data_IF_096589492359
#
_entry.id   IF_096589492359
#
_cell.length_a   1.000
_cell.length_b   1.000
_cell.length_c   1.000
_cell.angle_alpha   90.00
_cell.angle_beta   90.00
_cell.angle_gamma   90.00
#
_symmetry.space_group_name_H-M   'P 1'
#
loop_
_entity.id
_entity.type
_entity.pdbx_description
1 polymer ?
#
# COMPACT_ATOMS: atom_id res chain seq x y z
N UNK A 1 -29.36 11.11 7.64
CA UNK A 1 -29.34 9.72 7.77
C UNK A 1 -28.65 9.22 7.82
N UNK A 2 -27.27 10.14 7.65
CA UNK A 2 -25.67 9.23 8.35
C UNK A 2 -25.17 9.07 9.67
N UNK A 3 -25.96 9.57 10.60
CA UNK A 3 -25.66 10.14 12.04
C UNK A 3 -26.07 8.32 12.93
N UNK A 4 -26.83 8.26 12.03
CA UNK A 4 -27.78 6.71 13.30
C UNK A 4 -26.95 5.45 13.07
N UNK A 5 -26.70 5.29 12.15
CA UNK A 5 -26.13 3.58 11.94
C UNK A 5 -24.34 3.43 12.20
N UNK A 6 -23.58 4.31 13.06
CA UNK A 6 -23.07 4.19 13.86
C UNK A 6 -22.92 3.98 15.26
N UNK A 7 -24.04 4.33 15.76
CA UNK A 7 -24.91 3.82 16.65
C UNK A 7 -25.17 2.59 16.51
N UNK A 8 -25.93 2.16 15.28
CA UNK A 8 -26.11 0.66 14.91
C UNK A 8 -25.14 -1.14 15.20
N UNK A 9 -23.94 -0.43 15.14
CA UNK A 9 -22.68 -0.88 15.92
C UNK A 9 -22.57 -0.90 17.10
N UNK A 10 -23.10 0.07 17.82
CA UNK A 10 -23.31 -0.39 19.55
C UNK A 10 -24.01 -1.07 20.49
N UNK A 11 -25.60 -1.30 19.46
CA UNK A 11 -26.59 -2.12 20.12
C UNK A 11 -27.38 -3.42 19.79
N UNK A 12 -25.95 -4.16 18.98
CA UNK A 12 -26.63 -5.68 19.20
C UNK A 12 -25.31 -6.58 20.41
N UNK A 13 -26.17 -6.73 21.05
CA UNK A 13 -25.81 -8.15 22.58
C UNK A 13 -23.78 -8.13 22.00
N UNK A 14 -23.19 -8.08 23.01
CA UNK A 14 -22.24 -9.02 23.72
C UNK A 14 -21.80 -10.17 23.17
N UNK A 15 -20.28 -10.45 22.19
CA UNK A 15 -19.84 -10.92 22.40
C UNK A 15 -18.63 -10.53 21.50
N UNK A 16 -18.45 -9.53 21.65
CA UNK A 16 -16.40 -9.48 20.67
C UNK A 16 -15.80 -8.34 21.68
N UNK A 17 -14.70 -8.75 21.84
CA UNK A 17 -13.55 -7.63 22.90
C UNK A 17 -13.45 -6.11 22.55
N UNK A 18 -13.31 -5.48 23.13
CA UNK A 18 -13.14 -4.35 23.77
C UNK A 18 -12.52 -3.20 22.57
N UNK A 19 -12.79 -2.20 21.78
CA UNK A 19 -12.45 -0.56 22.28
C UNK A 19 -11.02 -1.17 21.92
N UNK A 20 -9.77 -0.25 21.13
CA UNK A 20 -8.94 0.02 21.01
C UNK A 20 -7.82 -0.46 22.21
N UNK A 21 -7.56 -1.32 22.60
CA UNK A 21 -6.51 -1.49 23.63
C UNK A 21 -4.84 -1.59 22.73
N UNK A 22 -4.92 -0.79 24.20
CA UNK A 22 -3.13 -0.49 23.95
C UNK A 22 -2.58 -1.93 24.10
N UNK A 23 -1.82 -2.45 23.28
CA UNK A 23 -1.59 -3.94 23.41
C UNK A 23 -1.16 -4.41 25.08
N UNK A 24 -1.22 -5.29 25.68
CA UNK A 24 -0.90 -5.89 27.21
C UNK A 24 -0.20 -6.94 26.97
N UNK A 25 0.95 -6.12 25.43
CA UNK A 25 2.15 -7.83 24.80
C UNK A 25 3.06 -7.02 24.25
N UNK A 26 4.41 -7.71 24.19
CA UNK A 26 5.41 -6.66 23.49
C UNK A 26 5.59 -7.41 23.04
N UNK A 27 5.92 -7.20 21.12
CA UNK A 27 6.02 -7.97 20.40
C UNK A 27 7.88 -7.76 19.50
N UNK A 28 8.32 -8.67 19.74
CA UNK A 28 9.85 -8.26 19.11
C UNK A 28 9.94 -9.19 17.79
N UNK A 29 10.31 -9.19 16.40
CA UNK A 29 10.11 -7.85 16.16
C UNK A 29 8.21 -7.10 16.21
N UNK A 30 8.21 -5.86 16.11
CA UNK A 30 7.07 -5.07 16.28
C UNK A 30 6.40 -5.86 14.88
N UNK A 31 4.91 -5.71 15.17
CA UNK A 31 4.32 -6.09 14.22
C UNK A 31 4.00 -5.14 12.68
N UNK A 32 4.49 -5.30 11.45
CA UNK A 32 4.52 -5.18 10.15
C UNK A 32 6.02 -4.70 10.24
N UNK A 33 6.89 -4.73 10.90
CA UNK A 33 8.44 -4.27 11.02
C UNK A 33 9.23 -4.42 9.89
N UNK A 34 10.23 -3.87 9.33
CA UNK A 34 10.96 -4.22 8.37
C UNK A 34 12.66 -3.96 8.99
N UNK A 35 13.45 -5.07 8.42
CA UNK A 35 14.41 -5.44 9.33
C UNK A 35 15.65 -5.92 8.46
N UNK A 36 16.40 -5.16 8.01
CA UNK A 36 18.32 -5.69 7.96
C UNK A 36 18.87 -6.91 8.72
N UNK A 37 17.95 -6.95 9.76
CA UNK A 37 19.45 -7.55 10.52
C UNK A 37 18.32 -9.03 9.78
N UNK A 38 19.41 -10.22 9.98
CA UNK A 38 18.57 -11.71 9.55
C UNK A 38 18.21 -12.81 10.50
N UNK A 39 18.67 -12.04 11.70
CA UNK A 39 18.93 -13.56 13.12
C UNK A 39 17.57 -12.83 13.89
N UNK A 40 16.30 -11.96 13.54
CA UNK A 40 16.45 -10.96 14.83
C UNK A 40 15.58 -11.97 16.07
N UNK A 41 15.56 -11.86 17.41
CA UNK A 41 15.29 -12.37 18.20
C UNK A 41 13.54 -12.45 18.07
N UNK A 42 12.77 -13.68 18.24
CA UNK A 42 11.73 -13.32 17.73
C UNK A 42 10.85 -13.86 19.64
N UNK A 43 10.17 -12.96 20.02
CA UNK A 43 9.70 -12.28 21.18
C UNK A 43 7.95 -12.37 21.36
N UNK A 44 7.50 -12.92 22.10
CA UNK A 44 6.11 -12.41 22.71
C UNK A 44 6.38 -12.33 24.06
N UNK A 45 5.96 -11.00 24.73
CA UNK A 45 5.72 -11.22 25.97
C UNK A 45 4.95 -10.41 26.56
N UNK A 46 4.14 -11.22 27.70
CA UNK A 46 3.07 -10.42 28.32
C UNK A 46 3.20 -8.65 29.01
N UNK A 47 2.92 -8.04 29.08
CA UNK A 47 2.95 -6.73 30.33
C UNK A 47 2.79 -6.95 31.52
N UNK A 48 1.59 -7.31 31.49
CA UNK A 48 1.23 -8.16 32.80
C UNK A 48 0.81 -9.67 33.73
N UNK A 49 1.52 -9.48 34.24
CA UNK A 49 2.34 -11.08 34.92
C UNK A 49 1.27 -11.66 36.02
N UNK A 50 0.05 -10.61 36.16
CA UNK A 50 -0.69 -10.81 37.50
C UNK A 50 -1.84 -11.35 37.41
N UNK A 51 -1.65 -11.91 35.76
CA UNK A 51 -3.39 -13.07 35.81
C UNK A 51 -2.68 -14.54 36.18
N UNK A 52 -3.31 -15.00 37.53
CA UNK A 52 -3.05 -16.30 37.77
C UNK A 52 -4.14 -17.42 37.05
N UNK A 53 -4.42 -16.41 35.68
CA UNK A 53 -4.88 -17.64 35.04
C UNK A 53 -4.10 -18.18 33.89
N UNK A 54 -2.79 -17.42 33.57
CA UNK A 54 -2.05 -17.65 32.00
C UNK A 54 -1.40 -19.16 32.40
N UNK A 55 -1.22 -20.45 31.63
CA UNK A 55 -0.73 -21.50 31.67
C UNK A 55 0.74 -21.15 31.23
N UNK A 56 1.77 -20.70 31.83
CA UNK A 56 3.20 -20.67 30.67
C UNK A 56 3.31 -21.65 30.17
N UNK A 57 3.39 -22.73 30.26
CA UNK A 57 3.87 -23.88 29.79
C UNK A 57 3.60 -24.06 28.86
N UNK A 58 2.47 -23.44 28.32
CA UNK A 58 0.61 -23.75 27.40
C UNK A 58 1.30 -23.11 26.14
N UNK A 59 2.40 -22.50 26.08
CA UNK A 59 3.23 -21.74 24.83
C UNK A 59 3.83 -21.97 24.04
N UNK A 60 3.16 -22.30 22.96
CA UNK A 60 3.60 -22.47 21.63
C UNK A 60 3.65 -21.49 20.32
N UNK A 61 5.25 -21.57 19.92
CA UNK A 61 5.24 -20.56 19.18
C UNK A 61 5.05 -21.16 17.32
N UNK A 62 4.67 -20.70 16.51
CA UNK A 62 4.97 -21.10 14.84
C UNK A 62 5.62 -20.03 14.22
N UNK A 63 6.42 -19.99 13.38
CA UNK A 63 6.53 -18.74 12.25
C UNK A 63 6.04 -19.96 10.43
N UNK A 64 5.88 -18.79 10.12
CA UNK A 64 5.39 -19.70 8.99
C UNK A 64 4.65 -20.90 8.82
N UNK A 65 3.64 -21.02 9.73
CA UNK A 65 2.85 -22.59 10.39
C UNK A 65 3.97 -23.46 10.82
N UNK A 66 5.20 -22.94 10.65
CA UNK A 66 5.99 -24.27 11.50
C UNK A 66 6.48 -23.71 13.25
N UNK A 67 5.67 -24.96 13.82
CA UNK A 67 6.43 -24.88 15.28
C UNK A 67 7.52 -24.86 15.50
N UNK A 68 7.92 -23.75 16.39
CA UNK A 68 9.34 -23.15 16.58
C UNK A 68 9.69 -24.22 18.46
N UNK A 69 11.41 -24.31 18.22
CA UNK A 69 11.24 -25.04 19.81
C UNK A 69 11.69 -23.57 20.82
N UNK A 70 10.94 -22.76 20.63
CA UNK A 70 11.19 -21.35 21.75
C UNK A 70 11.22 -21.54 22.89
N UNK A 71 12.29 -20.78 23.88
CA UNK A 71 12.07 -21.08 25.26
C UNK A 71 11.26 -20.12 26.11
N UNK A 72 10.43 -20.30 26.77
CA UNK A 72 9.40 -20.31 28.21
C UNK A 72 10.24 -19.77 28.83
N UNK A 73 9.13 -18.21 29.07
CA UNK A 73 10.04 -17.36 29.61
C UNK A 73 8.30 -16.76 30.85
N UNK A 74 9.49 -16.47 32.33
CA UNK A 74 8.42 -16.33 33.05
C UNK A 74 6.72 -15.39 32.84
N UNK A 75 6.89 -14.79 31.66
CA UNK A 75 5.93 -14.08 31.17
C UNK A 75 5.90 -14.49 29.76
N UNK A 76 6.24 -14.90 28.58
CA UNK A 76 5.84 -15.38 27.42
C UNK A 76 7.01 -16.71 26.63
N UNK A 77 7.26 -16.64 25.29
CA UNK A 77 8.20 -17.09 24.62
C UNK A 77 8.61 -16.33 23.87
N UNK A 78 10.27 -17.07 23.56
CA UNK A 78 11.64 -16.55 22.54
C UNK A 78 11.44 -17.68 21.97
N UNK A 79 12.15 -16.95 20.72
CA UNK A 79 12.25 -17.91 19.41
C UNK A 79 13.94 -17.04 18.90
N UNK A 80 15.08 -17.81 18.98
CA UNK A 80 16.05 -17.23 18.06
C UNK A 80 16.21 -18.18 17.22
N UNK A 81 16.82 -17.55 15.80
CA UNK A 81 16.87 -18.27 14.72
C UNK A 81 18.80 -18.92 14.85
N UNK A 82 18.56 -19.95 14.69
CA UNK A 82 19.92 -20.44 14.15
C UNK A 82 20.55 -20.14 13.18
N UNK A 83 20.40 -19.64 11.78
CA UNK A 83 20.83 -19.83 10.83
C UNK A 83 20.00 -18.12 10.11
N UNK A 84 20.41 -17.41 9.16
CA UNK A 84 19.70 -16.31 8.58
C UNK A 84 18.30 -16.52 8.10
N UNK A 85 17.63 -15.84 8.11
CA UNK A 85 16.59 -15.52 7.69
C UNK A 85 16.93 -15.51 6.21
N UNK A 86 15.90 -15.90 5.51
CA UNK A 86 16.04 -15.03 3.62
C UNK A 86 14.78 -13.74 3.94
N UNK A 87 15.19 -13.20 2.48
CA UNK A 87 14.33 -11.93 2.54
C UNK A 87 13.14 -12.86 2.48
N UNK A 88 11.93 -11.75 2.79
CA UNK A 88 10.70 -11.93 3.11
C UNK A 88 10.06 -12.09 3.84
N UNK A 89 8.38 -12.17 3.82
CA UNK A 89 7.43 -12.21 5.13
C UNK A 89 7.36 -13.20 6.73
N UNK A 90 7.66 -12.94 6.97
CA UNK A 90 7.81 -13.98 8.47
C UNK A 90 6.48 -13.74 9.16
N UNK A 91 5.70 -14.75 8.99
CA UNK A 91 4.31 -14.69 9.87
C UNK A 91 4.11 -15.34 11.41
N UNK A 92 3.92 -14.91 12.40
CA UNK A 92 4.36 -15.11 13.72
C UNK A 92 2.86 -15.34 14.30
N UNK A 93 2.80 -16.84 14.88
CA UNK A 93 1.56 -17.14 15.98
C UNK A 93 1.96 -17.74 17.16
N UNK A 94 0.99 -16.86 18.00
CA UNK A 94 1.36 -17.42 19.57
C UNK A 94 0.44 -18.25 20.06
N UNK A 95 0.30 -18.98 20.43
CA UNK A 95 -0.71 -19.95 21.21
C UNK A 95 -0.42 -20.21 22.50
N UNK A 96 -1.69 -19.83 23.59
CA UNK A 96 -1.30 -20.18 24.62
C UNK A 96 -2.75 -20.38 25.66
N UNK A 97 -2.90 -20.64 26.68
CA UNK A 97 -4.56 -21.04 27.77
C UNK A 97 -4.75 -20.04 28.73
N UNK A 98 -5.47 -19.57 28.76
CA UNK A 98 -5.41 -18.60 29.61
C UNK A 98 -7.00 -19.08 30.15
N UNK A 99 -6.95 -19.59 31.27
CA UNK A 99 -7.63 -21.25 32.23
C UNK A 99 -7.90 -22.31 31.09
N UNK A 100 -8.97 -22.41 31.10
CA UNK A 100 -9.39 -23.05 29.60
C UNK A 100 -9.08 -22.83 28.11
N UNK A 101 -9.27 -21.58 27.92
CA UNK A 101 -9.50 -21.05 26.32
C UNK A 101 -8.24 -20.53 26.19
N UNK A 102 -7.81 -21.23 24.81
CA UNK A 102 -6.87 -20.83 24.17
C UNK A 102 -7.02 -19.88 23.39
N UNK A 103 -5.69 -18.74 23.74
CA UNK A 103 -5.78 -17.40 23.13
C UNK A 103 -4.44 -17.81 21.42
N UNK A 104 -4.92 -16.73 20.77
CA UNK A 104 -4.02 -16.42 19.64
C UNK A 104 -3.69 -15.04 19.43
N UNK A 105 -2.16 -14.99 19.22
CA UNK A 105 -1.73 -13.44 19.01
C UNK A 105 -0.83 -14.28 17.59
N UNK A 106 -1.26 -13.14 16.44
CA UNK A 106 -0.49 -13.63 15.42
C UNK A 106 0.14 -12.16 14.88
N UNK A 107 1.15 -11.94 14.26
CA UNK A 107 1.74 -10.87 13.71
C UNK A 107 2.73 -10.99 12.82
N UNK A 108 3.48 -10.00 11.76
CA UNK A 108 4.31 -10.71 11.04
C UNK A 108 5.32 -9.02 10.81
N UNK A 109 6.38 -10.06 10.67
CA UNK A 109 7.59 -8.80 10.18
C UNK A 109 8.30 -8.95 8.75
N UNK A 110 9.44 -8.20 8.25
CA UNK A 110 9.66 -8.35 6.86
C UNK A 110 10.87 -7.87 7.11
N UNK A 111 11.81 -9.44 6.74
CA UNK A 111 13.34 -9.09 5.97
C UNK A 111 13.21 -8.59 4.97
N UNK A 112 14.06 -7.42 4.97
CA UNK A 112 14.47 -6.86 3.82
C UNK A 112 16.06 -6.70 2.95
N UNK A 113 16.84 -6.34 2.52
CA UNK A 113 17.70 -6.14 1.72
C UNK A 113 17.79 -4.87 1.25
N UNK A 114 19.47 -4.82 1.30
CA UNK A 114 20.17 -3.31 0.60
C UNK A 114 19.52 -3.77 -0.48
N UNK A 115 18.82 -2.71 -1.46
CA UNK A 115 18.41 -2.40 -3.03
C UNK A 115 19.22 -1.72 -3.50
N UNK A 116 19.42 -1.61 -4.78
CA UNK A 116 19.91 -0.47 -5.33
C UNK A 116 18.52 -0.60 -6.23
N UNK A 117 17.68 0.64 -5.92
CA UNK A 117 16.58 0.81 -6.26
C UNK A 117 16.77 1.98 -7.51
N UNK A 118 16.27 1.84 -8.56
CA UNK A 118 15.06 2.64 -9.68
C UNK A 118 14.11 3.16 -9.47
N UNK A 119 13.65 4.38 -10.26
CA UNK A 119 12.62 5.17 -10.05
C UNK A 119 11.62 4.45 -11.72
N UNK A 120 10.76 3.85 -11.43
CA UNK A 120 9.93 3.60 -12.68
C UNK A 120 8.26 4.22 -12.27
N UNK A 121 8.46 5.25 -13.35
CA UNK A 121 7.09 6.27 -13.26
C UNK A 121 5.83 5.48 -14.15
N UNK A 122 4.91 5.37 -13.48
CA UNK A 122 3.56 5.05 -14.27
C UNK A 122 2.04 5.06 -13.70
N UNK A 123 1.09 4.40 -14.49
CA UNK A 123 0.12 4.97 -14.34
C UNK A 123 -1.15 4.03 -12.83
N UNK A 124 -1.56 3.90 -11.79
CA UNK A 124 -1.69 2.96 -11.06
C UNK A 124 -3.44 2.39 -11.41
N UNK A 125 -4.06 3.45 -11.76
CA UNK A 125 -5.36 3.71 -11.87
C UNK A 125 -5.94 4.10 -13.24
N UNK A 126 -6.60 3.24 -14.16
CA UNK A 126 -6.96 3.87 -15.41
C UNK A 126 -8.23 2.71 -15.54
N UNK A 127 -9.06 2.96 -16.84
CA UNK A 127 -10.04 2.55 -17.48
C UNK A 127 -10.23 1.99 -18.67
N UNK A 128 -10.82 1.42 -19.48
CA UNK A 128 -11.24 1.52 -20.82
C UNK A 128 -12.55 1.05 -21.15
N UNK A 129 -12.72 1.21 -22.73
CA UNK A 129 -14.69 1.17 -23.17
C UNK A 129 -15.06 -0.41 -22.18
N UNK A 130 -14.40 -1.40 -21.55
CA UNK A 130 -15.06 -2.37 -20.77
C UNK A 130 -15.60 -2.20 -19.46
N UNK A 131 -15.25 -0.94 -19.06
CA UNK A 131 -16.35 -0.14 -17.76
C UNK A 131 -16.94 1.17 -18.76
N UNK A 132 -16.35 2.40 -17.88
CA UNK A 132 -16.66 3.34 -18.23
C UNK A 132 -15.87 4.42 -19.33
N UNK A 133 -14.56 3.64 -19.52
CA UNK A 133 -13.72 4.40 -20.67
C UNK A 133 -13.66 4.33 -21.85
N UNK A 134 -12.45 4.52 -22.37
CA UNK A 134 -12.72 4.40 -24.25
C UNK A 134 -11.45 3.48 -24.36
N UNK A 135 -11.27 3.15 -25.61
CA UNK A 135 -10.63 2.72 -26.21
C UNK A 135 -9.95 0.77 -25.70
N UNK A 136 -9.53 -0.40 -26.03
CA UNK A 136 -9.74 -1.23 -25.44
C UNK A 136 -7.89 -1.41 -24.23
N UNK A 137 -7.88 -2.43 -23.74
CA UNK A 137 -6.91 -2.55 -23.16
C UNK A 137 -5.45 -2.63 -23.74
N UNK A 138 -5.14 -3.31 -24.86
CA UNK A 138 -4.44 -3.10 -26.39
C UNK A 138 -3.94 -1.97 -26.19
N UNK A 139 -4.82 -0.84 -26.84
CA UNK A 139 -4.74 0.45 -26.87
C UNK A 139 -3.91 1.53 -25.95
N UNK A 140 -4.56 1.06 -24.90
CA UNK A 140 -4.19 1.53 -23.36
C UNK A 140 -2.65 1.65 -23.14
N UNK A 141 -2.24 0.45 -23.11
CA UNK A 141 -0.93 -0.33 -22.85
C UNK A 141 0.00 0.18 -24.01
N UNK A 142 -0.54 0.24 -25.44
CA UNK A 142 0.62 0.71 -26.34
C UNK A 142 0.71 2.55 -26.13
N UNK A 143 -0.76 2.79 -25.69
CA UNK A 143 -0.35 4.13 -25.66
C UNK A 143 0.49 4.43 -24.08
N UNK A 144 0.44 4.68 -23.32
CA UNK A 144 1.06 4.34 -22.14
C UNK A 144 2.56 4.11 -22.21
N UNK A 145 2.69 3.27 -23.30
CA UNK A 145 4.10 2.85 -23.38
C UNK A 145 4.82 4.03 -24.34
N UNK A 146 4.06 4.61 -25.43
CA UNK A 146 4.50 5.63 -26.11
C UNK A 146 4.96 6.80 -25.77
N UNK A 147 3.73 7.32 -24.53
CA UNK A 147 4.36 8.52 -23.84
C UNK A 147 5.16 8.01 -22.57
N UNK A 148 6.03 7.10 -22.55
CA UNK A 148 7.46 6.56 -22.09
C UNK A 148 7.45 6.41 -20.49
N UNK A 149 6.12 5.72 -20.00
CA UNK A 149 5.64 5.30 -18.84
C UNK A 149 6.27 4.14 -18.59
N UNK A 150 6.57 3.26 -17.40
CA UNK A 150 7.05 2.12 -17.41
C UNK A 150 5.99 1.16 -16.89
N UNK A 151 4.83 1.54 -16.57
CA UNK A 151 4.04 0.32 -16.54
C UNK A 151 2.29 1.12 -16.37
N UNK A 152 1.48 0.19 -16.71
CA UNK A 152 -0.06 1.32 -16.26
C UNK A 152 -0.77 -0.36 -16.08
N UNK A 153 -2.12 -0.08 -14.70
CA UNK A 153 -2.69 -0.39 -14.23
C UNK A 153 -4.28 -0.21 -15.19
N UNK A 154 -4.71 -1.15 -15.59
CA UNK A 154 -6.07 -0.91 -15.70
C UNK A 154 -7.30 -1.30 -14.89
N UNK A 155 -7.83 -0.70 -14.23
CA UNK A 155 -8.82 -0.80 -13.26
C UNK A 155 -10.42 -0.59 -13.19
N UNK A 156 -10.84 -1.35 -13.91
CA UNK A 156 -11.85 -1.35 -14.72
C UNK A 156 -12.94 -1.71 -13.40
N UNK A 157 -14.12 -0.93 -13.40
CA UNK A 157 -14.97 -1.28 -12.28
C UNK A 157 -15.53 -2.41 -12.54
N UNK A 158 -15.04 -3.14 -10.80
CA UNK A 158 -15.72 -4.63 -10.57
C UNK A 158 -16.91 -5.21 -10.90
N UNK A 159 -18.17 -4.23 -11.10
CA UNK A 159 -19.63 -4.45 -11.76
C UNK A 159 -19.31 -4.94 -13.12
N UNK A 160 -18.55 -4.58 -14.05
CA UNK A 160 -18.42 -4.29 -15.28
C UNK A 160 -17.74 -5.89 -15.32
N UNK A 161 -16.81 -6.15 -14.37
CA UNK A 161 -15.96 -7.78 -14.52
C UNK A 161 -16.77 -8.93 -15.34
N UNK A 162 -17.94 -8.93 -14.91
CA UNK A 162 -18.57 -10.15 -15.08
C UNK A 162 -19.41 -9.99 -16.60
N UNK A 163 -19.66 -9.05 -17.25
CA UNK A 163 -20.35 -9.05 -18.47
C UNK A 163 -19.45 -9.35 -19.36
N UNK A 164 -20.04 -9.75 -20.58
CA UNK A 164 -19.42 -9.94 -21.88
C UNK A 164 -18.64 -8.55 -22.78
N UNK A 165 -17.34 -8.86 -22.55
CA UNK A 165 -16.42 -7.97 -23.94
C UNK A 165 -16.76 -7.73 -24.65
N UNK A 166 -17.77 -8.74 -25.72
CA UNK A 166 -17.73 -8.21 -26.59
C UNK A 166 -19.14 -7.46 -27.37
N UNK A 167 -20.24 -6.76 -25.86
CA UNK A 167 -20.93 -5.57 -26.28
C UNK A 167 -20.22 -3.90 -26.21
N UNK A 168 -19.37 -4.33 -25.74
CA UNK A 168 -18.34 -2.95 -25.46
C UNK A 168 -16.94 -2.68 -26.47
N UNK A 169 -16.77 -3.88 -27.33
CA UNK A 169 -15.70 -3.64 -28.49
C UNK A 169 -16.26 -3.37 -29.80
N UNK A 170 -15.63 -1.99 -30.22
CA UNK A 170 -16.25 -1.59 -31.69
C UNK A 170 -15.93 -2.84 -32.64
N UNK A 171 -16.35 -2.86 -34.24
CA UNK A 171 -15.98 -3.29 -35.09
C UNK A 171 -14.75 -3.65 -35.58
N UNK A 172 -13.72 -3.03 -34.75
CA UNK A 172 -12.60 -2.76 -35.44
C UNK A 172 -11.46 -3.68 -34.66
N UNK A 173 -11.69 -4.15 -33.50
CA UNK A 173 -10.92 -5.25 -32.83
C UNK A 173 -11.34 -6.32 -32.82
N UNK A 174 -12.71 -6.98 -34.05
CA UNK A 174 -13.33 -8.12 -34.09
C UNK A 174 -12.17 -9.31 -34.53
N UNK A 175 -10.81 -8.99 -34.90
CA UNK A 175 -10.13 -9.92 -35.22
C UNK A 175 -9.81 -11.29 -33.74
N UNK A 176 -9.91 -10.84 -32.48
CA UNK A 176 -9.72 -11.42 -31.76
C UNK A 176 -10.98 -12.46 -31.12
N UNK A 177 -11.37 -13.42 -32.30
CA UNK A 177 -12.39 -14.32 -32.29
C UNK A 177 -12.78 -14.65 -30.68
N UNK A 178 -11.95 -15.36 -30.09
CA UNK A 178 -11.50 -15.38 -28.74
C UNK A 178 -11.80 -14.88 -27.65
N UNK A 179 -11.78 -13.47 -27.38
CA UNK A 179 -12.07 -12.38 -26.56
C UNK A 179 -13.46 -12.19 -26.82
N UNK A 180 -14.13 -12.21 -28.10
CA UNK A 180 -15.65 -12.14 -27.80
C UNK A 180 -16.46 -12.88 -27.00
N UNK A 181 -16.10 -14.11 -27.36
CA UNK A 181 -16.59 -15.10 -25.77
C UNK A 181 -16.53 -14.90 -24.69
N UNK A 182 -15.01 -14.47 -24.03
CA UNK A 182 -15.20 -13.70 -22.77
C UNK A 182 -16.16 -12.44 -21.63
N UNK A 183 -15.66 -13.09 -20.23
CA UNK A 183 -15.90 -11.89 -19.90
C UNK A 183 -15.07 -10.61 -19.69
N UNK A 184 -15.18 -9.75 -19.41
CA UNK A 184 -14.84 -8.25 -19.42
C UNK A 184 -12.96 -8.93 -18.55
N UNK A 185 -13.44 -9.63 -17.30
CA UNK A 185 -12.00 -9.88 -16.42
C UNK A 185 -11.19 -10.65 -16.82
N UNK A 186 -11.46 -12.10 -18.02
CA UNK A 186 -10.69 -12.73 -18.60
C UNK A 186 -9.92 -12.02 -19.90
N UNK A 187 -10.99 -11.32 -20.13
CA UNK A 187 -10.08 -10.39 -21.89
C UNK A 187 -9.64 -9.57 -20.94
N UNK A 188 -9.04 -8.97 -20.14
CA UNK A 188 -7.98 -7.90 -19.64
C UNK A 188 -6.89 -8.63 -19.36
N UNK A 189 -6.95 -9.67 -18.65
CA UNK A 189 -6.08 -10.66 -18.18
C UNK A 189 -5.53 -11.39 -19.37
N UNK A 190 -6.33 -11.74 -20.50
CA UNK A 190 -5.49 -12.27 -21.60
C UNK A 190 -4.79 -11.31 -22.64
N UNK A 191 -5.46 -10.07 -22.92
CA UNK A 191 -4.87 -9.02 -23.68
C UNK A 191 -3.49 -8.47 -23.20
N UNK A 192 -3.32 -8.45 -21.57
CA UNK A 192 -2.20 -7.77 -21.03
C UNK A 192 -1.16 -8.97 -20.90
N UNK A 193 -1.43 -10.66 -21.14
CA UNK A 193 -0.71 -11.74 -20.97
C UNK A 193 -0.24 -11.47 -22.91
N UNK A 194 -0.80 -11.12 -23.48
CA UNK A 194 -0.71 -10.83 -25.18
C UNK A 194 0.38 -10.03 -25.13
N UNK A 195 0.10 -8.19 -24.42
CA UNK A 195 1.01 -7.06 -24.56
C UNK A 195 2.34 -7.65 -24.37
N UNK A 196 2.03 -8.36 -22.50
CA UNK A 196 3.37 -8.58 -21.91
C UNK A 196 4.69 -9.82 -23.17
N UNK A 197 3.97 -10.24 -23.61
CA UNK A 197 4.65 -11.63 -24.71
C UNK A 197 5.59 -10.59 -25.48
N UNK A 198 5.05 -9.69 -26.21
CA UNK A 198 5.30 -8.39 -26.73
C UNK A 198 6.06 -7.40 -26.43
N UNK A 199 6.15 -6.78 -25.46
CA UNK A 199 7.03 -5.56 -24.38
C UNK A 199 7.31 -6.12 -23.43
N UNK A 200 8.84 -6.15 -23.19
CA UNK A 200 9.86 -6.48 -22.28
C UNK A 200 10.10 -4.85 -21.45
N UNK A 201 10.26 -3.87 -22.18
CA UNK A 201 10.37 -2.82 -21.75
C UNK A 201 9.32 -2.01 -20.95
N UNK A 202 7.92 -3.00 -20.68
CA UNK A 202 6.28 -2.29 -20.14
C UNK A 202 6.22 -3.10 -19.39
N UNK A 203 5.50 -3.00 -18.26
CA UNK A 203 4.63 -3.71 -17.62
C UNK A 203 3.20 -2.93 -17.76
N UNK A 204 2.37 -3.99 -18.58
CA UNK A 204 0.99 -4.08 -18.87
C UNK A 204 0.39 -4.71 -17.18
N UNK A 205 -0.53 -4.27 -16.72
CA UNK A 205 -1.00 -5.01 -15.41
C UNK A 205 -2.39 -4.54 -15.20
N UNK A 206 -2.89 -4.94 -14.33
CA UNK A 206 -4.32 -5.16 -13.92
C UNK A 206 -5.29 -5.38 -13.13
N UNK A 207 -6.57 -5.11 -12.26
CA UNK A 207 -7.20 -5.16 -11.48
C UNK A 207 -8.60 -4.73 -11.44
N UNK A 208 -9.03 -4.10 -10.76
CA UNK A 208 -10.34 -3.36 -10.56
C UNK A 208 -11.15 -2.38 -9.04
N UNK A 209 -11.84 -1.49 -9.63
CA UNK A 209 -11.92 -0.74 -9.14
C UNK A 209 -13.75 -0.87 -8.18
N UNK A 210 -13.64 -0.98 -7.15
CA UNK A 210 -14.40 -1.44 -6.46
C UNK A 210 -15.06 0.20 -5.86
N UNK A 211 -16.41 0.02 -5.53
CA UNK A 211 -17.26 1.14 -4.67
C UNK A 211 -17.69 0.58 -3.26
N UNK A 212 -17.71 0.72 -2.46
CA UNK A 212 -17.42 0.31 -1.25
C UNK A 212 -18.73 1.73 -0.43
N UNK A 213 -19.06 1.25 0.95
CA UNK A 213 -20.02 2.06 1.32
C UNK A 213 -18.93 3.17 2.62
N UNK A 214 -17.77 2.31 2.81
CA UNK A 214 -17.12 2.95 4.18
C UNK A 214 -16.03 3.69 3.30
N UNK A 215 -15.22 3.21 2.64
CA UNK A 215 -13.92 4.11 1.94
C UNK A 215 -13.89 4.36 0.81
N UNK A 216 -15.53 4.96 0.09
CA UNK A 216 -15.09 4.69 -1.04
C UNK A 216 -14.92 4.22 -2.23
N UNK A 217 -14.47 4.26 -3.30
CA UNK A 217 -13.79 3.54 -4.40
C UNK A 217 -12.03 3.07 -4.00
N UNK A 218 -12.11 1.82 -4.52
CA UNK A 218 -11.23 1.19 -3.52
C UNK A 218 -10.45 0.21 -5.13
N UNK A 219 -9.30 0.46 -5.14
CA UNK A 219 -8.26 -0.35 -6.24
C UNK A 219 -8.07 -1.40 -5.57
N UNK A 220 -8.12 -2.78 -6.48
CA UNK A 220 -7.51 -3.95 -6.15
C UNK A 220 -6.84 -4.18 -7.27
N UNK A 221 -5.66 -4.28 -6.92
CA UNK A 221 -4.75 -4.69 -8.22
C UNK A 221 -4.24 -5.97 -7.73
N UNK A 222 -3.67 -6.53 -9.14
CA UNK A 222 -3.08 -8.23 -9.06
C UNK A 222 -3.90 -9.05 -8.31
N UNK A 223 -5.54 -8.31 -9.34
CA UNK A 223 -6.56 -9.42 -8.73
C UNK A 223 -6.30 -10.95 -9.28
N UNK A 224 -6.07 -12.38 -8.75
CA UNK A 224 -5.79 -13.22 -9.87
C UNK A 224 -6.83 -14.14 -10.12
N UNK A 225 -7.92 -13.93 -9.80
CA UNK A 225 -10.15 -14.26 -9.35
C UNK A 225 -10.50 -13.55 -9.32
N UNK A 226 -11.73 -13.30 -10.20
CA UNK A 226 -13.08 -12.55 -10.34
C UNK A 226 -13.92 -13.02 -8.86
N UNK A 227 -14.36 -13.22 -8.17
CA UNK A 227 -15.64 -13.33 -7.86
C UNK A 227 -16.58 -12.23 -7.65
N UNK A 228 -17.89 -13.41 -8.33
CA UNK A 228 -19.24 -12.37 -7.89
C UNK A 228 -19.50 -11.87 -6.96
N UNK A 229 -19.53 -11.06 -6.20
CA UNK A 229 -19.64 -11.02 -4.31
C UNK A 229 -20.24 -9.85 -4.32
N UNK A 230 -21.28 -9.44 -3.47
CA UNK A 230 -21.63 -8.07 -3.50
C UNK A 230 -20.62 -7.53 -2.05
N UNK A 231 -19.39 -6.81 -2.27
CA UNK A 231 -18.25 -6.42 -1.43
C UNK A 231 -18.93 -4.73 -0.45
N UNK A 232 -20.05 -4.34 -0.60
CA UNK A 232 -20.62 -2.96 0.23
C UNK A 232 -20.78 -3.45 1.64
N UNK A 233 -20.58 -4.69 1.99
CA UNK A 233 -20.19 -5.24 3.62
C UNK A 233 -18.73 -5.01 3.54
N UNK A 234 -18.50 -4.82 4.94
CA UNK A 234 -16.95 -4.42 5.50
C UNK A 234 -16.20 -5.99 6.18
N UNK A 235 -17.03 -6.83 6.23
CA UNK A 235 -16.68 -7.73 6.49
C UNK A 235 -16.59 -8.60 5.49
N UNK A 236 -17.57 -8.71 4.60
CA UNK A 236 -16.99 -9.45 3.06
C UNK A 236 -15.73 -8.76 2.23
N UNK A 237 -15.93 -7.31 2.75
CA UNK A 237 -14.98 -6.92 1.58
C UNK A 237 -13.19 -7.66 2.15
N UNK A 238 -13.30 -7.52 3.68
CA UNK A 238 -12.02 -7.70 4.55
C UNK A 238 -11.39 -9.17 3.94
N UNK A 239 -13.00 -10.36 4.38
CA UNK A 239 -12.72 -11.67 3.67
C UNK A 239 -11.75 -11.33 2.41
N UNK A 240 -12.16 -11.00 1.27
CA UNK A 240 -11.99 -10.97 -0.01
C UNK A 240 -10.48 -10.61 -0.45
N UNK A 241 -10.15 -9.42 0.73
CA UNK A 241 -9.01 -9.09 0.24
C UNK A 241 -7.95 -9.89 1.17
N UNK A 242 -8.28 -10.31 2.40
CA UNK A 242 -7.23 -10.86 2.67
C UNK A 242 -6.52 -12.06 2.22
N UNK A 243 -7.78 -13.12 1.54
CA UNK A 243 -7.64 -14.27 1.40
C UNK A 243 -6.59 -14.20 0.02
N UNK A 244 -6.10 -12.99 -0.59
CA UNK A 244 -5.76 -13.06 -1.88
C UNK A 244 -4.45 -12.17 -1.72
N UNK A 245 -3.42 -12.58 -2.99
CA UNK A 245 -2.13 -12.01 -3.33
C UNK A 245 -2.84 -10.43 -3.95
N UNK A 246 -3.45 -9.68 -3.28
CA UNK A 246 -3.80 -8.51 -3.62
C UNK A 246 -3.07 -6.98 -3.19
N UNK A 247 -3.08 -6.00 -4.11
CA UNK A 247 -2.60 -4.55 -3.68
C UNK A 247 -4.28 -3.98 -3.29
N UNK A 248 -4.67 -2.96 -2.04
CA UNK A 248 -5.44 -2.28 -2.33
C UNK A 248 -5.24 -0.90 -2.37
N UNK A 249 -5.40 -0.26 -2.66
CA UNK A 249 -5.58 1.20 -3.13
C UNK A 249 -6.70 2.06 -2.47
N UNK A 250 -7.43 3.06 -1.96
CA UNK A 250 -7.85 4.23 -1.60
C UNK A 250 -7.94 4.88 -3.01
N UNK A 251 -8.80 5.06 -3.36
CA UNK A 251 -8.50 6.08 -4.94
C UNK A 251 -9.62 7.44 -4.59
N UNK A 252 -9.21 8.75 -4.87
CA UNK A 252 -9.80 9.86 -5.04
C UNK A 252 -10.47 10.25 -3.26
N UNK A 253 -9.56 10.28 -2.38
CA UNK A 253 -9.99 9.95 -1.07
C UNK A 253 -11.08 11.31 -0.62
N UNK A 254 -12.69 11.26 -0.60
CA UNK A 254 -13.01 12.46 -0.33
C UNK A 254 -13.06 12.48 1.05
N UNK A 255 -13.76 14.13 1.51
CA UNK A 255 -13.22 14.50 3.30
C UNK A 255 -13.99 13.60 3.97
N UNK A 256 -15.18 13.02 3.72
CA UNK A 256 -15.75 11.70 3.89
C UNK A 256 -15.45 10.68 5.03
N UNK A 257 -13.90 10.15 4.90
CA UNK A 257 -12.93 9.45 5.39
C UNK A 257 -12.08 9.75 6.03
N UNK A 258 -12.25 10.86 6.49
CA UNK A 258 -11.36 11.64 7.14
C UNK A 258 -11.23 10.80 8.69
N UNK A 259 -12.24 10.77 9.26
CA UNK A 259 -12.82 9.62 10.20
C UNK A 259 -12.50 8.94 10.35
N UNK A 260 -12.61 8.02 9.74
CA UNK A 260 -12.82 6.05 9.47
C UNK A 260 -11.39 5.79 9.51
N UNK A 261 -11.17 4.91 10.89
CA UNK A 261 -9.94 4.07 11.31
C UNK A 261 -9.56 3.05 10.51
N UNK A 262 -8.85 1.90 10.37
CA UNK A 262 -8.92 0.69 9.50
C UNK A 262 -9.65 0.34 10.11
N UNK A 263 -10.20 -0.89 9.92
CA UNK A 263 -10.77 -1.74 9.71
C UNK A 263 -10.24 -3.43 10.14
N UNK A 264 -10.18 -3.58 11.52
CA UNK A 264 -8.65 -4.99 12.15
C UNK A 264 -7.45 -4.49 11.25
N UNK A 265 -6.96 -5.22 10.84
CA UNK A 265 -5.58 -5.40 10.37
C UNK A 265 -5.40 -4.84 8.59
N UNK A 266 -6.96 -4.43 8.22
CA UNK A 266 -7.42 -4.44 6.49
C UNK A 266 -5.96 -3.47 5.81
N UNK A 267 -5.05 -2.83 6.27
CA UNK A 267 -4.26 -1.86 5.91
C UNK A 267 -3.00 -3.08 5.57
N UNK A 268 -3.08 -3.77 5.97
CA UNK A 268 -1.98 -5.18 5.58
C UNK A 268 -2.48 -5.30 4.31
N UNK A 269 -3.74 -5.26 3.40
CA UNK A 269 -3.86 -5.43 2.18
C UNK A 269 -4.28 -3.93 1.26
N UNK A 270 -5.22 -3.29 1.62
CA UNK A 270 -5.83 -2.01 1.87
C UNK A 270 -4.28 -1.15 1.87
N UNK A 271 -3.54 -1.04 1.71
CA UNK A 271 -2.18 -0.31 2.02
C UNK A 271 -1.73 1.22 0.77
N UNK A 272 -2.54 1.57 -0.12
CA UNK A 272 -2.06 2.94 -0.84
C UNK A 272 -3.21 3.78 -0.34
N UNK A 273 -2.68 4.77 -0.97
CA UNK A 273 -4.03 6.11 -1.19
C UNK A 273 -3.30 7.06 -2.18
N UNK A 274 -4.36 7.36 -2.52
CA UNK A 274 -4.22 8.82 -3.97
C UNK A 274 -4.31 9.90 -3.19
N UNK A 275 -3.07 10.43 -3.18
CA UNK A 275 -2.93 11.39 -2.36
C UNK A 275 -3.02 12.95 -3.67
N UNK A 276 -2.96 12.29 -4.50
CA UNK A 276 -3.70 13.13 -6.03
C UNK A 276 -4.30 12.30 -6.89
N UNK A 277 -5.18 12.50 -7.35
CA UNK A 277 -5.78 11.88 -8.69
C UNK A 277 -6.57 12.95 -9.82
N UNK A 278 -6.39 12.51 -10.93
CA UNK A 278 -6.99 12.94 -11.77
C UNK A 278 -6.48 13.29 -13.78
N UNK A 279 -6.62 13.52 -14.31
CA UNK A 279 -6.04 14.19 -15.70
C UNK A 279 -6.40 15.72 -16.51
N UNK A 280 -5.28 15.82 -17.39
CA UNK A 280 -5.67 16.91 -18.02
C UNK A 280 -6.82 17.36 -18.62
N UNK A 281 -7.55 15.84 -18.94
CA UNK A 281 -8.96 15.95 -19.71
C UNK A 281 -9.80 16.15 -18.39
N UNK A 282 -10.01 16.21 -17.10
CA UNK A 282 -10.83 16.20 -16.61
C UNK A 282 -10.45 16.97 -14.95
N UNK A 283 -11.21 17.41 -14.04
CA UNK A 283 -10.41 17.65 -12.98
C UNK A 283 -9.36 16.66 -12.11
N UNK A 284 -8.45 17.40 -11.83
CA UNK A 284 -7.41 17.30 -10.77
C UNK A 284 -7.36 17.41 -9.22
N UNK A 285 -7.36 16.55 -8.69
CA UNK A 285 -7.32 16.51 -6.85
C UNK A 285 -6.53 16.54 -6.12
N UNK A 286 -5.83 17.31 -5.32
CA UNK A 286 -5.04 16.76 -4.77
C UNK A 286 -5.78 16.45 -3.18
N UNK A 287 -5.40 15.26 -1.93
CA UNK A 287 -6.16 15.45 -0.86
C UNK A 287 -4.77 15.35 -0.26
N UNK A 288 -4.16 15.63 0.28
CA UNK A 288 -2.98 16.18 1.17
C UNK A 288 -3.58 15.62 2.45
N UNK A 289 -4.90 17.25 2.66
CA UNK A 289 -5.31 16.84 4.45
C UNK A 289 -6.39 15.79 4.21
N UNK A 290 -6.68 14.73 3.47
CA UNK A 290 -7.42 13.95 4.11
C UNK A 290 -6.17 12.71 4.26
N UNK A 291 -5.41 12.65 3.49
CA UNK A 291 -3.94 11.77 3.71
C UNK A 291 -3.62 11.81 5.01
N UNK A 292 -3.15 12.99 5.76
CA UNK A 292 -2.68 13.38 6.74
C UNK A 292 -3.40 12.90 7.67
N UNK A 293 -4.77 12.78 7.96
CA UNK A 293 -6.19 12.50 9.17
C UNK A 293 -5.84 11.16 8.93
N UNK A 294 -5.71 10.71 7.93
CA UNK A 294 -5.73 8.93 8.30
C UNK A 294 -4.87 8.58 8.92
N UNK A 295 -3.70 8.65 8.20
CA UNK A 295 -2.49 8.70 8.90
C UNK A 295 -2.31 8.80 10.31
N UNK A 296 -2.87 9.96 10.75
CA UNK A 296 -2.63 10.18 12.05
C UNK A 296 -3.80 9.57 13.02
N UNK A 297 -4.88 8.34 12.31
CA UNK A 297 -5.63 8.03 12.63
C UNK A 297 -5.18 6.70 12.78
N UNK A 298 -4.20 6.20 12.45
CA UNK A 298 -2.93 5.07 12.64
C UNK A 298 -3.34 4.00 11.36
N UNK A 299 -3.80 4.67 10.11
CA UNK A 299 -3.36 4.25 8.92
C UNK A 299 -2.10 3.85 8.06
N UNK A 300 -1.56 3.15 7.94
CA UNK A 300 -0.37 2.66 7.53
C UNK A 300 -0.66 2.53 5.67
N UNK A 301 -0.31 3.42 5.09
CA UNK A 301 -1.07 4.07 3.72
C UNK A 301 0.11 4.79 3.13
N UNK A 302 0.81 3.95 1.86
CA UNK A 302 1.92 4.40 0.87
C UNK A 302 0.64 5.24 0.26
N UNK A 303 1.11 6.88 -0.91
CA UNK A 303 1.18 7.31 -1.64
C UNK A 303 0.90 7.45 -2.82
N UNK A 304 0.10 7.45 -3.49
CA UNK A 304 -0.10 7.60 -5.41
C UNK A 304 -0.79 8.81 -5.53
N UNK A 305 -0.28 8.89 -7.19
CA UNK A 305 -1.03 10.30 -8.15
C UNK A 305 -1.11 9.12 -9.07
N UNK A 306 -2.29 9.15 -9.79
CA UNK A 306 -3.62 8.56 -10.19
C UNK A 306 -4.32 9.38 -12.14
N UNK A 307 -4.42 8.64 -12.51
CA UNK A 307 -5.00 9.59 -13.65
C UNK A 307 -6.54 9.23 -13.72
N UNK A 308 -6.90 8.20 -13.67
CA UNK A 308 -8.43 7.44 -13.30
C UNK A 308 -8.76 7.60 -15.05
N UNK A 309 -8.16 7.59 -15.88
CA UNK A 309 -8.80 7.41 -17.21
C UNK A 309 -9.68 7.32 -17.69
N UNK A 310 -10.81 8.08 -17.98
CA UNK A 310 -11.80 7.34 -18.92
C UNK A 310 -12.00 8.12 -20.56
N UNK A 311 -10.59 8.73 -20.73
CA UNK A 311 -10.67 8.84 -21.79
C UNK A 311 -9.46 8.47 -22.66
N UNK A 312 -9.11 8.90 -24.26
CA UNK A 312 -7.78 7.59 -24.06
C UNK A 312 -6.93 8.91 -24.51
N UNK A 313 -6.00 8.70 -23.00
CA UNK A 313 -5.05 9.75 -22.57
C UNK A 313 -4.21 9.18 -21.68
N UNK A 314 -4.08 7.56 -21.81
CA UNK A 314 -3.45 7.12 -20.99
C UNK A 314 -1.82 7.31 -20.45
N UNK A 315 -1.28 7.48 -19.21
CA UNK A 315 0.36 8.26 -19.27
C UNK A 315 0.72 9.44 -20.03
N UNK A 316 -0.28 10.54 -20.52
CA UNK A 316 -0.01 11.26 -21.17
C UNK A 316 0.32 12.43 -19.99
N UNK A 317 -0.45 12.30 -18.85
CA UNK A 317 -0.36 13.37 -18.06
C UNK A 317 1.16 13.45 -17.53
N UNK A 318 1.69 14.78 -17.14
CA UNK A 318 2.36 14.82 -15.90
C UNK A 318 2.59 14.01 -14.32
N UNK A 319 0.55 13.41 -14.01
CA UNK A 319 0.04 13.19 -12.60
C UNK A 319 0.46 11.74 -13.30
N UNK A 320 2.26 10.93 -12.21
CA UNK A 320 2.27 9.67 -12.61
C UNK A 320 2.76 9.21 -10.88
N UNK A 321 2.54 7.92 -10.73
CA UNK A 321 3.75 7.26 -9.48
C UNK A 321 4.35 6.64 -9.86
N UNK A 322 5.80 6.87 -8.86
CA UNK A 322 6.90 6.68 -9.07
C UNK A 322 6.84 5.49 -8.15
N UNK A 323 7.60 4.31 -8.68
CA UNK A 323 7.87 2.89 -7.94
C UNK A 323 9.39 2.78 -7.51
N UNK A 324 9.73 2.49 -6.87
CA UNK A 324 10.85 1.72 -6.52
C UNK A 324 11.06 0.77 -6.51
N UNK A 325 11.98 0.11 -7.53
CA UNK A 325 12.17 -1.31 -7.79
C UNK A 325 13.48 -1.56 -8.31
N UNK A 326 14.16 -2.36 -7.94
CA UNK A 326 15.63 -2.92 -8.69
C UNK A 326 15.26 -3.49 -9.93
N UNK A 327 14.39 -4.11 -10.30
CA UNK A 327 14.13 -4.79 -11.59
C UNK A 327 12.71 -4.64 -12.46
N UNK A 328 12.15 -3.50 -13.73
CA UNK A 328 11.14 -3.69 -13.88
C UNK A 328 10.88 -5.23 -14.58
N UNK A 329 9.77 -5.87 -13.69
CA UNK A 329 9.22 -6.93 -13.43
C UNK A 329 8.14 -7.30 -12.21
N UNK A 330 6.84 -7.87 -12.88
CA UNK A 330 5.69 -7.84 -12.21
C UNK A 330 5.65 -8.21 -11.08
N UNK A 331 6.67 -9.44 -10.45
CA UNK A 331 6.59 -9.79 -8.90
C UNK A 331 7.14 -8.23 -8.21
N UNK A 332 8.17 -7.64 -8.77
CA UNK A 332 9.16 -6.66 -8.48
C UNK A 332 8.24 -5.33 -7.92
N UNK A 333 7.22 -5.09 -8.90
CA UNK A 333 5.95 -3.92 -8.94
C UNK A 333 5.28 -4.50 -7.91
N UNK A 334 4.40 -5.41 -7.51
CA UNK A 334 4.01 -6.28 -6.69
C UNK A 334 4.64 -6.35 -5.40
N UNK A 335 5.62 -6.74 -5.47
CA UNK A 335 6.23 -6.43 -3.82
C UNK A 335 6.59 -4.97 -3.72
N UNK A 336 6.93 -3.90 -4.77
CA UNK A 336 6.86 -2.29 -3.92
C UNK A 336 5.70 -1.95 -3.68
N UNK A 337 4.87 -2.28 -4.37
CA UNK A 337 3.26 -1.68 -4.09
C UNK A 337 2.87 -1.99 -2.84
N UNK A 338 2.90 -3.51 -2.30
CA UNK A 338 2.73 -4.35 -1.20
C UNK A 338 3.52 -3.09 -0.09
N UNK A 339 4.77 -2.75 0.21
CA UNK A 339 5.67 -2.30 0.72
C UNK A 339 5.80 -0.77 0.86
N UNK A 340 4.58 0.07 -0.30
CA UNK A 340 4.23 1.09 0.17
C UNK A 340 5.84 1.82 -0.73
N UNK A 341 6.24 1.18 -1.49
CA UNK A 341 8.29 2.29 -2.05
C UNK A 341 7.40 2.79 -3.53
N UNK A 342 6.63 4.00 -3.21
CA UNK A 342 5.65 4.95 -4.29
C UNK A 342 5.81 5.99 -3.77
N UNK A 343 6.04 6.74 -4.86
CA UNK A 343 5.73 8.14 -4.41
C UNK A 343 4.66 8.65 -5.43
N UNK A 344 4.12 9.85 -5.08
CA UNK A 344 3.28 10.83 -6.28
C UNK A 344 3.97 11.46 -6.58
N UNK A 345 4.10 11.98 -8.01
CA UNK A 345 4.85 13.26 -8.12
C UNK A 345 3.99 13.66 -9.66
N UNK A 346 3.81 15.52 -9.69
CA UNK A 346 3.29 15.77 -10.96
C UNK A 346 4.68 16.20 -12.03
N UNK A 347 5.29 15.32 -12.28
CA UNK A 347 6.36 15.51 -13.05
C UNK A 347 6.97 13.94 -13.43
N UNK A 348 6.95 13.73 -15.22
CA UNK A 348 7.17 12.65 -15.75
C UNK A 348 9.00 12.15 -15.83
N UNK A 349 9.71 12.73 -14.92
CA UNK A 349 11.26 12.61 -14.71
C UNK A 349 11.60 13.04 -13.43
N UNK A 350 10.75 13.12 -12.15
CA UNK A 350 11.29 13.09 -11.01
C UNK A 350 12.06 11.60 -10.46
N UNK A 351 13.03 11.46 -10.12
CA UNK A 351 12.98 10.36 -9.57
C UNK A 351 13.04 10.60 -7.83
N UNK A 352 12.80 10.28 -7.09
CA UNK A 352 12.64 10.86 -5.70
C UNK A 352 12.80 9.12 -4.74
N UNK A 353 13.86 9.55 -4.07
CA UNK A 353 13.65 8.16 -3.07
C UNK A 353 13.91 9.27 -1.67
N UNK A 354 13.45 8.95 -0.62
CA UNK A 354 13.43 8.53 0.72
C UNK A 354 13.06 7.33 1.18
N UNK A 355 14.76 8.03 2.29
CA UNK A 355 15.21 6.79 3.32
C UNK A 355 14.94 7.12 4.98
N UNK A 356 14.90 6.61 5.91
CA UNK A 356 14.96 6.83 7.37
C UNK A 356 16.27 5.58 8.01
N UNK A 357 17.45 5.84 8.27
CA UNK A 357 18.16 5.00 9.02
C UNK A 357 18.24 3.80 7.65
N UNK A 358 18.31 4.02 6.65
CA UNK A 358 18.86 3.27 5.46
C UNK A 358 17.32 2.14 5.25
N UNK A 359 16.31 2.19 5.70
CA UNK A 359 14.79 2.33 5.25
C UNK A 359 14.00 2.93 4.78
N UNK A 360 13.99 2.20 3.15
CA UNK A 360 13.30 3.07 2.34
C UNK A 360 11.51 3.37 3.01
N UNK A 361 11.83 4.61 1.83
CA UNK A 361 9.97 5.07 1.75
C UNK A 361 9.22 3.94 2.00
N UNK A 362 7.93 3.84 3.25
CA UNK A 362 7.09 2.72 2.83
C UNK A 362 7.41 2.04 4.18
N UNK A 363 8.73 1.72 4.49
CA UNK A 363 8.60 0.37 5.39
C UNK A 363 8.48 0.98 7.23
N UNK A 364 8.22 0.26 8.20
CA UNK A 364 7.78 0.05 9.15
C UNK A 364 9.23 0.13 10.08
N UNK A 365 9.53 0.87 10.68
CA UNK A 365 10.97 1.40 11.69
C UNK A 365 10.45 0.42 12.72
N UNK A 366 11.60 -0.38 13.69
CA UNK A 366 11.01 -0.65 14.75
C UNK A 366 12.61 0.20 15.73
N UNK A 367 11.89 1.42 15.92
CA UNK A 367 12.49 2.50 16.59
C UNK A 367 11.77 3.11 18.13
N UNK A 368 11.93 3.63 18.36
CA UNK A 368 11.54 4.52 19.94
C UNK A 368 11.26 5.79 19.91
N UNK A 369 10.43 6.56 20.84
CA UNK A 369 10.38 7.99 21.29
C UNK A 369 11.67 8.13 21.72
N UNK A 370 12.26 9.10 21.42
CA UNK A 370 13.68 9.93 21.26
C UNK A 370 15.13 9.15 20.51
N UNK A 371 14.63 8.32 19.91
CA UNK A 371 15.79 7.75 18.84
C UNK A 371 16.11 8.86 18.39
N UNK A 372 17.18 8.68 17.82
CA UNK A 372 18.01 10.32 16.59
C UNK A 372 17.62 9.12 15.45
N UNK A 373 16.56 9.74 14.46
CA UNK A 373 16.70 8.75 12.82
C UNK A 373 17.69 9.77 12.07
N UNK A 374 18.62 8.92 11.06
CA UNK A 374 18.84 9.63 10.30
C UNK A 374 17.69 9.35 8.96
N UNK A 375 17.39 10.71 7.84
CA UNK A 375 16.50 10.96 7.18
C UNK A 375 17.53 11.36 5.91
N UNK A 376 17.29 10.38 5.01
CA UNK A 376 18.10 11.08 3.53
C UNK A 376 17.37 10.76 1.95
N UNK A 377 17.77 12.17 1.70
CA UNK A 377 16.80 12.46 0.57
C UNK A 377 17.84 12.71 -1.02
N UNK A 378 17.22 11.99 -1.80
CA UNK A 378 17.76 12.12 -3.20
C UNK A 378 16.55 12.17 -4.24
N UNK A 379 16.77 13.69 -5.15
CA UNK A 379 15.93 13.78 -5.94
C UNK A 379 16.86 14.31 -7.09
N UNK A 380 16.53 13.49 -8.51
CA UNK A 380 16.55 14.25 -9.76
C UNK A 380 15.60 14.46 -10.25
N UNK A 381 15.59 15.69 -11.21
CA UNK A 381 14.46 15.91 -12.40
C UNK A 381 15.19 16.37 -13.15
N UNK A 382 15.05 15.56 -14.61
CA UNK A 382 15.34 16.25 -15.65
C UNK A 382 14.96 17.26 -16.43
N UNK A 383 13.32 17.55 -16.51
CA UNK A 383 12.93 18.82 -16.84
C UNK A 383 12.55 20.13 -15.69
N UNK A 384 12.21 19.55 -14.76
CA UNK A 384 12.16 20.59 -13.91
C UNK A 384 12.85 20.67 -12.40
N UNK A 385 13.22 22.03 -12.32
CA UNK A 385 13.85 22.45 -10.97
C UNK A 385 13.21 21.93 -9.94
N UNK A 386 13.68 22.10 -8.66
CA UNK A 386 13.01 21.42 -7.59
C UNK A 386 13.33 22.93 -6.60
N UNK A 387 12.25 23.32 -6.39
CA UNK A 387 11.87 24.87 -5.77
C UNK A 387 12.11 24.83 -4.08
N UNK A 388 11.43 23.50 -3.43
CA UNK A 388 11.53 23.49 -2.11
C UNK A 388 11.38 22.18 -1.53
N UNK A 389 12.05 21.33 -0.52
CA UNK A 389 11.88 20.43 0.11
C UNK A 389 11.23 20.51 1.58
N UNK A 390 10.03 19.75 1.89
CA UNK A 390 9.67 19.73 3.23
C UNK A 390 9.36 18.52 3.84
N UNK A 391 9.86 18.06 4.98
CA UNK A 391 9.36 16.87 6.02
C UNK A 391 8.66 16.77 6.86
N UNK A 392 7.56 16.08 6.37
CA UNK A 392 5.90 16.23 7.36
C UNK A 392 6.08 15.26 8.21
N UNK A 393 5.28 15.83 9.37
CA UNK A 393 4.73 14.41 10.47
C UNK A 393 3.81 14.80 10.67
N UNK A 394 3.50 13.99 11.94
CA UNK A 394 1.91 14.10 12.10
C UNK A 394 1.65 15.61 12.63
N UNK A 395 -0.18 15.60 12.55
CA UNK A 395 -0.68 16.14 13.18
C UNK A 395 -0.61 17.82 11.41
N UNK A 396 0.80 16.65 10.79
CA UNK A 396 0.52 17.98 9.53
C UNK A 396 1.93 18.90 9.76
N UNK A 397 2.57 18.68 10.91
CA UNK A 397 4.07 19.78 10.99
C UNK A 397 4.92 19.32 10.58
N UNK A 398 5.53 20.74 10.21
CA UNK A 398 6.88 20.64 9.36
C UNK A 398 8.24 20.52 9.95
N UNK A 399 8.76 19.71 9.97
CA UNK A 399 10.37 19.55 10.91
C UNK A 399 11.36 19.45 10.43
N UNK A 400 11.21 19.99 8.84
CA UNK A 400 12.35 20.63 7.91
C UNK A 400 12.13 21.20 6.87
N UNK A 401 12.30 22.10 6.36
CA UNK A 401 12.07 22.93 5.44
C UNK A 401 13.51 23.48 4.71
N UNK A 402 13.67 23.12 3.37
CA UNK A 402 14.39 23.84 2.35
C UNK A 402 14.42 24.12 1.28
N UNK A 403 14.61 25.88 1.10
CA UNK A 403 14.49 26.11 0.05
C UNK A 403 15.45 25.87 -1.33
N UNK A 404 15.12 25.25 -2.30
CA UNK A 404 16.31 24.67 -3.69
C UNK A 404 15.78 25.49 -4.68
N UNK A 405 16.87 25.36 -5.74
CA UNK A 405 16.60 25.88 -6.97
C UNK A 405 17.58 24.97 -8.03
N UNK A 406 17.68 23.89 -8.25
CA UNK A 406 18.07 22.83 -8.65
C UNK A 406 17.39 22.08 -9.45
N UNK A 407 17.84 21.03 -10.58
CA UNK A 407 17.91 19.83 -11.15
C UNK A 407 18.26 18.85 -10.25
N UNK A 408 18.86 18.59 -9.27
CA UNK A 408 18.70 17.38 -8.33
C UNK A 408 19.24 18.04 -6.77
N UNK A 409 18.90 17.27 -6.15
CA UNK A 409 19.21 17.64 -4.43
C UNK A 409 19.49 16.39 -3.88
N UNK A 410 19.96 16.40 -3.12
CA UNK A 410 20.65 15.27 -1.87
C UNK A 410 20.64 16.48 -0.22
N UNK A 411 20.47 15.15 0.44
CA UNK A 411 20.35 15.86 2.06
C UNK A 411 20.48 14.78 3.21
N UNK A 412 21.00 15.06 4.09
CA UNK A 412 20.86 14.07 5.18
C UNK A 412 20.34 14.85 6.73
N UNK A 413 19.04 14.58 7.23
CA UNK A 413 18.83 15.41 8.35
C UNK A 413 18.55 14.52 9.54
N UNK A 414 19.23 15.11 10.39
CA UNK A 414 19.24 14.41 11.77
C UNK A 414 17.99 15.10 12.32
N UNK A 415 17.13 13.51 13.15
CA UNK A 415 16.24 14.32 13.46
C UNK A 415 15.71 13.50 15.23
N UNK A 416 15.24 14.04 16.12
CA UNK A 416 15.03 13.03 17.45
C UNK A 416 13.48 13.24 17.56
N UNK A 417 12.92 11.45 17.18
CA UNK A 417 11.95 11.32 17.24
C UNK A 417 10.87 11.80 18.63
N UNK A 418 9.70 12.94 18.65
CA UNK A 418 9.17 13.16 19.62
C UNK A 418 7.96 12.41 20.04
N UNK A 419 7.45 11.23 19.30
CA UNK A 419 6.60 10.20 19.59
C UNK A 419 6.92 8.86 19.57
N UNK A 420 6.47 7.87 20.30
CA UNK A 420 6.05 6.33 20.32
C UNK A 420 6.00 5.99 18.82
N UNK A 421 4.75 6.51 18.45
CA UNK A 421 3.80 6.04 16.91
C UNK A 421 3.98 7.17 16.34
N UNK A 422 4.08 6.85 14.71
CA UNK A 422 4.19 8.33 13.48
C UNK A 422 4.03 7.94 12.49
N UNK A 423 4.48 8.75 11.55
CA UNK A 423 4.62 8.61 9.94
C UNK A 423 5.88 9.81 9.90
N UNK A 424 6.26 9.90 9.06
CA UNK A 424 7.12 11.14 8.09
C UNK A 424 7.53 10.83 6.68
N UNK A 425 7.15 11.85 5.98
CA UNK A 425 7.15 12.12 4.88
C UNK A 425 8.00 13.50 3.85
N UNK A 426 8.47 12.80 2.71
CA UNK A 426 8.68 13.74 1.98
C UNK A 426 7.92 14.93 1.39
N UNK A 427 7.50 15.82 1.10
CA UNK A 427 6.58 16.80 0.40
C UNK A 427 7.55 17.89 -0.44
N UNK A 428 8.20 17.79 -1.86
CA UNK A 428 8.60 18.29 -2.49
C UNK A 428 7.85 19.47 -3.92
N UNK A 429 7.96 20.97 -3.52
CA UNK A 429 7.65 21.03 -4.53
C UNK A 429 8.72 21.94 -5.57
N UNK A 430 8.33 21.48 -7.22
CA UNK A 430 8.89 21.82 -8.14
C UNK A 430 8.57 22.87 -9.12
N UNK A 431 8.96 23.58 -9.66
CA UNK A 431 8.39 24.86 -10.61
C UNK A 431 7.02 24.62 -11.47
N UNK A 432 6.99 25.73 -10.91
CA UNK A 432 5.04 25.90 -11.63
C UNK A 432 4.14 25.38 -10.57
N UNK A 433 4.56 25.13 -9.26
CA UNK A 433 3.64 24.96 -8.17
C UNK A 433 3.43 23.66 -8.40
N UNK A 434 4.06 22.72 -9.35
CA UNK A 434 4.24 20.66 -9.41
C UNK A 434 4.48 20.42 -8.10
N UNK A 435 3.98 19.41 -7.87
CA UNK A 435 3.94 18.49 -6.39
C UNK A 435 4.30 17.40 -6.18
N UNK A 436 5.43 16.50 -5.73
CA UNK A 436 5.44 15.41 -5.18
C UNK A 436 5.58 15.01 -3.39
N UNK A 437 5.58 14.17 -3.32
CA UNK A 437 5.07 13.63 -2.21
C UNK A 437 5.72 11.67 -1.98
N UNK A 438 6.94 11.56 -0.89
CA UNK A 438 7.17 10.09 -1.25
C UNK A 438 5.82 9.27 -0.02
N UNK A 439 5.88 8.33 0.04
CA UNK A 439 5.14 7.27 0.94
C UNK A 439 6.02 7.94 2.19
N UNK A 440 4.89 7.74 3.05
CA UNK A 440 5.47 7.85 4.90
C UNK A 440 5.90 6.49 4.75
N UNK A 441 7.51 6.64 5.64
CA UNK A 441 8.05 5.62 6.52
C UNK A 441 7.09 6.33 8.19
N UNK A 442 7.33 5.04 8.70
CA UNK A 442 6.33 4.29 9.58
C UNK A 442 7.24 3.70 10.84
N UNK A 443 7.05 4.27 11.85
CA UNK A 443 7.47 3.95 13.56
C UNK A 443 6.26 3.42 14.59
#
# INVERSE_FOLDING_TARGET
MFFRELIYLKNKKKKSFSIANEQNYILEPKDRSSLFFRKPDVIFRLKNNKEDYVNYSSFRMSINGKVMSGIITSNGIEYKPRKDLKRGVYRVSVKYLMGNKEQSIDWQFNIIEHENYKCYLGVPHSHTAYSGGKGIPSDAYEMAKKEGVSFLIITEHYRALKNRASGKVGTKFSHLKKIKELDVFNSIQYEKKLFLKKNKRFLPMCGCELSTKFYGHVNILNLPKYKNINLKDIDKFYDYVKDENIVGSLNHPNKSIREVKPYKDLDKYVCLIEICNGSLSGKYNRYEETVYSLLDKGWILGVLNSQDNHKENWGKDDNLTGVLMSKLKEDHLINALKNRRTYSTESPSLCLKFSINDYPMGSILNIKKDDTINMEIFLEDKKNKIKEVQIITNNRECIFRDPVNKKSYKSNIKYKLKKEKGWILLKVILEHNRLAFSSPVFY
#
